data_IF_002755773235
#
_entry.id   IF_002755773235
#
_cell.length_a   1.000
_cell.length_b   1.000
_cell.length_c   1.000
_cell.angle_alpha   90.00
_cell.angle_beta   90.00
_cell.angle_gamma   90.00
#
_symmetry.space_group_name_H-M   'P 1'
#
loop_
_entity.id
_entity.type
_entity.pdbx_description
1 polymer ?
#
# COMPACT_ATOMS: atom_id res chain seq x y z
N UNK A 1 10.91 7.52 -16.89
CA UNK A 1 10.92 7.49 -15.13
C UNK A 1 11.67 6.79 -14.82
N UNK A 2 12.60 7.09 -13.91
CA UNK A 2 13.52 6.23 -12.82
C UNK A 2 12.50 5.50 -11.80
N UNK A 3 12.69 4.30 -11.51
CA UNK A 3 12.07 3.38 -10.77
C UNK A 3 13.08 2.74 -9.70
N UNK A 4 12.79 3.44 -8.47
CA UNK A 4 13.84 2.56 -7.50
C UNK A 4 12.77 1.95 -6.63
N UNK A 5 13.42 0.95 -6.26
CA UNK A 5 13.00 -0.07 -5.24
C UNK A 5 13.26 -0.11 -3.96
N UNK A 6 12.81 -0.71 -2.69
CA UNK A 6 12.58 -1.17 -1.45
C UNK A 6 11.99 -2.51 -1.23
N UNK A 7 12.85 -3.39 -0.70
CA UNK A 7 12.15 -4.90 -0.40
C UNK A 7 13.11 -5.35 0.38
N UNK A 8 13.04 -6.53 1.45
CA UNK A 8 13.06 -6.99 2.52
C UNK A 8 14.06 -7.50 2.05
N UNK A 9 14.16 -8.68 0.70
CA UNK A 9 14.64 -9.30 -0.08
C UNK A 9 14.56 -8.43 -1.56
N UNK A 10 16.15 -8.24 -1.91
CA UNK A 10 16.19 -7.81 -2.89
C UNK A 10 16.31 -8.88 -4.31
N UNK A 11 15.63 -8.28 -4.92
CA UNK A 11 15.39 -8.73 -6.67
C UNK A 11 17.19 -9.54 -7.23
N UNK A 12 16.54 -10.45 -8.14
CA UNK A 12 18.02 -10.88 -8.55
C UNK A 12 18.15 -10.21 -9.75
N UNK A 13 19.68 -9.55 -9.94
CA UNK A 13 20.58 -8.48 -11.13
C UNK A 13 19.41 -8.63 -12.60
N UNK A 14 19.26 -9.64 -13.27
CA UNK A 14 18.79 -10.03 -14.49
C UNK A 14 17.30 -9.43 -13.84
N UNK A 15 16.41 -9.46 -13.12
CA UNK A 15 14.73 -9.25 -13.11
C UNK A 15 15.27 -7.28 -12.56
N UNK A 16 16.16 -7.23 -11.93
CA UNK A 16 16.28 -5.59 -12.04
C UNK A 16 16.90 -4.70 -12.98
N UNK A 17 17.04 -5.29 -13.74
CA UNK A 17 17.29 -5.26 -15.62
C UNK A 17 16.28 -5.17 -16.52
N UNK A 18 15.59 -6.22 -16.49
CA UNK A 18 14.41 -6.64 -16.92
C UNK A 18 13.08 -5.49 -16.40
N UNK A 19 12.76 -5.40 -15.45
CA UNK A 19 12.19 -4.20 -15.15
C UNK A 19 12.65 -3.30 -14.84
N UNK A 20 14.23 -2.40 -15.22
CA UNK A 20 14.17 -0.84 -15.32
C UNK A 20 14.39 -0.48 -14.01
N UNK A 21 14.81 -1.26 -12.98
CA UNK A 21 14.49 -0.56 -11.32
C UNK A 21 15.79 -0.82 -10.80
N UNK A 22 15.97 -0.10 -9.74
CA UNK A 22 16.93 0.18 -8.86
C UNK A 22 16.80 0.00 -7.40
N UNK A 23 17.38 -1.02 -6.72
CA UNK A 23 17.38 -1.34 -5.16
C UNK A 23 18.30 -0.17 -4.65
N UNK A 24 17.72 0.33 -3.67
CA UNK A 24 18.07 1.35 -2.54
C UNK A 24 17.81 0.62 -1.34
N UNK A 25 18.30 1.51 -0.44
CA UNK A 25 17.49 1.18 1.14
C UNK A 25 16.63 1.87 1.27
N UNK A 26 15.81 2.28 2.49
CA UNK A 26 14.53 2.51 2.69
C UNK A 26 14.77 3.72 2.80
N UNK A 27 16.10 4.40 3.39
CA UNK A 27 16.16 5.60 3.87
C UNK A 27 16.48 6.48 2.31
N UNK A 28 17.16 6.25 1.89
CA UNK A 28 17.72 6.77 0.19
C UNK A 28 16.22 6.43 -0.53
N UNK A 29 15.15 5.35 -0.46
CA UNK A 29 14.22 5.87 -1.07
C UNK A 29 13.25 6.66 -0.76
N UNK A 30 13.08 7.14 0.42
CA UNK A 30 12.28 8.37 0.68
C UNK A 30 12.74 9.43 0.69
N UNK A 31 14.53 9.56 0.46
CA UNK A 31 15.18 10.67 0.21
C UNK A 31 14.88 11.00 -1.33
N UNK A 32 14.82 10.24 -1.98
CA UNK A 32 15.48 10.37 -3.50
C UNK A 32 13.68 10.36 -4.17
N UNK A 33 12.39 9.98 -3.54
CA UNK A 33 11.30 9.60 -4.57
C UNK A 33 10.80 10.96 -5.09
N UNK A 34 9.86 11.14 -5.87
CA UNK A 34 9.21 12.09 -6.02
C UNK A 34 7.79 11.91 -6.07
N UNK A 35 7.29 10.65 -5.78
CA UNK A 35 6.34 9.26 -5.74
C UNK A 35 6.74 8.08 -5.06
N UNK A 36 6.15 8.37 -4.27
CA UNK A 36 6.58 7.11 -3.04
C UNK A 36 5.01 6.05 -2.92
N UNK A 37 5.12 5.15 -4.03
CA UNK A 37 4.03 3.95 -3.46
C UNK A 37 4.17 2.99 -1.89
N UNK A 38 3.72 2.75 -1.51
CA UNK A 38 3.51 1.85 -0.34
C UNK A 38 2.70 0.30 -0.90
N UNK A 39 3.57 -0.96 -1.29
CA UNK A 39 3.35 -2.07 -1.27
C UNK A 39 3.54 -3.16 -0.20
N UNK A 40 4.06 -3.18 0.27
CA UNK A 40 4.16 -4.35 1.48
C UNK A 40 2.98 -5.03 2.10
N UNK A 41 2.17 -6.08 2.95
CA UNK A 41 1.51 -6.43 3.43
C UNK A 41 2.19 -6.00 4.77
N UNK A 42 0.90 -5.89 5.27
CA UNK A 42 0.50 -5.88 7.19
C UNK A 42 0.87 -6.60 7.74
N UNK A 43 1.91 -6.92 8.55
CA UNK A 43 2.55 -7.30 9.60
C UNK A 43 2.84 -6.35 10.79
N UNK A 44 3.30 -7.56 11.78
CA UNK A 44 3.61 -6.76 13.42
C UNK A 44 4.63 -5.72 12.79
N UNK A 45 5.57 -6.58 11.80
CA UNK A 45 7.31 -5.63 11.35
C UNK A 45 6.58 -4.38 10.34
N UNK A 46 5.71 -4.11 9.71
CA UNK A 46 5.54 -3.52 9.21
C UNK A 46 3.78 -2.45 9.74
N UNK A 47 3.74 -2.73 10.86
CA UNK A 47 2.81 -1.93 11.68
C UNK A 47 3.31 -0.50 12.16
N UNK A 48 2.66 0.53 11.22
CA UNK A 48 3.16 2.33 11.33
C UNK A 48 4.71 2.13 10.98
N UNK A 49 5.08 1.48 10.49
CA UNK A 49 6.48 1.40 9.83
C UNK A 49 7.10 2.92 8.99
N UNK A 50 6.11 3.29 8.62
CA UNK A 50 6.15 4.71 7.89
C UNK A 50 5.64 6.04 8.65
N UNK A 51 6.33 6.23 9.61
CA UNK A 51 5.88 7.27 10.80
C UNK A 51 7.14 8.95 10.20
N UNK A 52 6.55 9.78 11.32
CA UNK A 52 6.90 11.05 11.22
C UNK A 52 8.62 11.19 10.31
N UNK A 53 9.00 10.47 11.71
CA UNK A 53 10.88 10.20 10.78
C UNK A 53 11.27 10.10 9.44
N UNK A 54 10.69 9.09 8.67
CA UNK A 54 10.97 8.50 7.16
C UNK A 54 9.97 9.59 6.23
N UNK A 55 9.03 9.99 7.16
CA UNK A 55 8.32 10.91 6.14
C UNK A 55 8.66 12.64 5.97
N UNK A 56 9.80 12.63 7.22
CA UNK A 56 10.53 14.13 6.88
C UNK A 56 12.17 13.83 6.11
N UNK A 57 12.22 12.93 5.37
CA UNK A 57 13.30 12.40 4.69
C UNK A 57 12.68 12.85 3.11
N UNK A 58 11.31 12.37 2.97
CA UNK A 58 11.10 12.83 1.55
C UNK A 58 10.98 14.65 1.32
N UNK A 59 11.29 14.46 -0.04
CA UNK A 59 11.41 15.80 -0.86
C UNK A 59 9.93 16.88 0.07
N UNK A 60 9.94 17.61 0.04
CA UNK A 60 8.50 18.63 0.63
C UNK A 60 7.81 19.17 -1.19
N UNK A 61 8.10 18.69 -2.47
CA UNK A 61 7.44 18.59 -3.42
C UNK A 61 7.17 16.83 -3.75
N UNK A 62 7.40 15.86 -2.79
CA UNK A 62 6.96 14.63 -2.64
C UNK A 62 5.45 14.21 -2.76
N UNK A 63 5.07 13.28 -3.56
CA UNK A 63 3.94 12.46 -3.05
C UNK A 63 3.72 11.30 -2.27
N UNK A 64 2.97 10.53 -1.10
CA UNK A 64 3.10 9.56 -0.20
C UNK A 64 1.20 8.45 -0.96
N UNK A 65 1.77 7.41 -1.24
CA UNK A 65 0.61 7.15 -2.05
C UNK A 65 0.57 5.46 -1.25
N UNK A 66 -0.81 5.43 -0.64
CA UNK A 66 -0.97 3.67 0.01
C UNK A 66 -2.32 3.13 -0.67
N UNK A 67 -2.17 2.50 -1.16
CA UNK A 67 -3.18 1.32 -1.97
C UNK A 67 -2.92 0.12 -0.86
N UNK A 68 -2.06 -0.22 -0.02
CA UNK A 68 -1.66 -1.14 0.31
C UNK A 68 -2.48 -1.68 1.82
N UNK A 69 -2.31 -1.15 2.87
CA UNK A 69 -2.71 -1.42 4.09
C UNK A 69 -2.69 0.11 4.77
N UNK A 70 -3.98 0.61 5.49
CA UNK A 70 -4.16 1.80 6.35
C UNK A 70 -3.45 1.80 7.60
N UNK A 71 -2.77 0.78 8.52
CA UNK A 71 -2.36 0.62 9.71
C UNK A 71 -0.68 0.03 8.98
N UNK A 72 -0.20 0.29 7.93
CA UNK A 72 1.04 0.66 7.59
C UNK A 72 1.86 2.09 7.76
N UNK A 73 0.79 3.00 7.38
CA UNK A 73 1.30 4.57 7.91
C UNK A 73 0.89 4.74 9.83
N UNK A 74 1.69 5.66 10.29
CA UNK A 74 1.25 6.25 11.12
C UNK A 74 0.42 7.64 10.76
N UNK A 75 -0.86 7.24 10.60
CA UNK A 75 -1.65 8.25 10.33
C UNK A 75 -1.87 9.61 10.95
N UNK A 76 -1.75 9.70 12.49
CA UNK A 76 -1.47 11.34 13.17
C UNK A 76 -0.26 11.88 12.39
N UNK A 77 1.28 10.97 12.18
CA UNK A 77 2.58 11.27 11.64
C UNK A 77 2.01 11.78 10.43
N UNK A 78 1.37 11.36 9.31
CA UNK A 78 0.78 11.83 7.77
C UNK A 78 -0.08 13.01 7.99
N UNK A 79 -0.87 13.27 8.88
CA UNK A 79 -1.55 14.45 9.00
C UNK A 79 -0.57 15.76 9.72
N UNK A 80 0.33 15.14 10.30
CA UNK A 80 0.77 16.48 10.66
C UNK A 80 1.92 16.95 9.54
N UNK A 81 2.46 16.00 9.03
CA UNK A 81 3.29 16.22 7.91
C UNK A 81 2.71 17.11 6.63
N UNK A 82 1.45 16.40 6.29
CA UNK A 82 0.67 17.23 5.71
C UNK A 82 0.24 19.04 5.60
N UNK A 83 -0.05 18.76 7.58
CA UNK A 83 -0.24 20.38 7.41
C UNK A 83 0.26 20.83 7.62
N UNK A 84 1.83 20.52 7.90
CA UNK A 84 2.85 21.39 7.47
C UNK A 84 3.36 21.50 6.84
N UNK A 85 3.22 20.99 5.37
CA UNK A 85 3.43 20.98 4.09
C UNK A 85 5.08 20.03 4.13
N UNK A 86 5.33 19.66 4.47
CA UNK A 86 6.25 18.60 4.50
C UNK A 86 6.92 17.91 3.57
N UNK A 87 5.38 16.82 2.77
CA UNK A 87 5.33 16.84 2.37
C UNK A 87 4.30 17.18 0.97
N UNK A 88 3.83 17.13 0.04
CA UNK A 88 3.33 17.88 -1.09
C UNK A 88 1.87 17.46 -1.05
N UNK A 89 1.79 16.34 -0.76
CA UNK A 89 0.41 15.80 -0.75
C UNK A 89 0.44 13.84 -0.41
N UNK A 90 -0.78 13.54 -0.18
CA UNK A 90 -1.10 11.94 -0.36
C UNK A 90 -2.07 11.68 -1.01
N UNK A 91 -2.36 10.36 -1.98
CA UNK A 91 -3.11 9.46 -2.44
C UNK A 91 -3.40 8.48 -1.83
N UNK A 92 -4.51 7.92 -0.89
CA UNK A 92 -4.66 7.00 -0.03
C UNK A 92 -5.97 6.37 -0.28
N UNK A 93 -6.03 5.59 -0.70
CA UNK A 93 -7.07 4.17 -0.55
C UNK A 93 -7.33 3.26 0.15
N UNK A 94 -6.65 3.34 1.17
CA UNK A 94 -6.93 2.48 2.81
C UNK A 94 -6.43 3.36 4.04
N UNK A 95 -7.31 3.27 4.92
CA UNK A 95 -7.23 3.45 5.97
C UNK A 95 -6.89 3.25 7.66
N UNK A 96 -6.50 3.19 8.86
CA UNK A 96 -6.42 3.17 9.49
C UNK A 96 -7.57 2.09 10.59
N UNK A 97 -9.07 2.75 10.49
CA UNK A 97 -9.80 2.50 10.38
C UNK A 97 -10.74 3.07 9.12
N UNK A 98 -11.99 1.60 8.60
CA UNK A 98 -12.10 1.65 7.66
C UNK A 98 -13.88 1.44 7.81
N UNK A 99 -14.67 1.77 7.37
CA UNK A 99 -14.71 3.31 6.61
C UNK A 99 -14.27 4.12 7.51
N UNK A 100 -13.53 5.40 6.07
CA UNK A 100 -13.35 6.48 7.00
C UNK A 100 -14.17 7.54 7.26
N UNK A 101 -14.63 8.27 8.89
CA UNK A 101 -15.27 8.96 8.95
C UNK A 101 -15.10 10.17 8.14
N UNK A 102 -16.51 10.92 7.68
CA UNK A 102 -16.45 11.80 7.24
C UNK A 102 -16.02 13.54 7.60
N UNK A 103 -16.00 12.83 8.99
CA UNK A 103 -14.97 14.14 10.00
C UNK A 103 -13.83 13.91 10.14
N UNK A 104 -13.33 12.82 9.49
CA UNK A 104 -11.48 13.34 9.62
C UNK A 104 -10.85 13.90 8.97
N UNK A 105 -9.84 14.16 9.70
CA UNK A 105 -8.63 15.20 8.99
C UNK A 105 -8.34 15.35 7.51
N UNK A 106 -7.92 14.02 7.25
CA UNK A 106 -7.58 13.43 6.14
C UNK A 106 -8.87 14.13 4.97
N UNK A 107 -10.23 13.65 5.24
CA UNK A 107 -11.34 14.05 3.89
C UNK A 107 -11.16 15.96 4.05
N UNK A 108 -10.82 16.86 5.09
CA UNK A 108 -10.56 18.06 4.45
C UNK A 108 -9.88 18.95 4.38
N UNK A 109 -8.97 17.71 4.14
CA UNK A 109 -7.27 18.14 3.19
C UNK A 109 -7.28 18.39 2.14
N UNK A 110 -6.96 19.88 0.95
CA UNK A 110 -7.04 19.96 -0.61
C UNK A 110 -5.89 18.86 -0.55
N UNK A 111 -4.99 18.54 0.13
CA UNK A 111 -3.56 18.47 -0.69
C UNK A 111 -3.74 16.60 -0.50
N UNK A 112 -4.99 15.82 -0.26
CA UNK A 112 -5.11 14.84 -0.04
C UNK A 112 -6.05 14.08 -1.31
N UNK A 113 -5.67 12.96 -1.37
CA UNK A 113 -6.95 12.20 -2.66
C UNK A 113 -7.40 11.12 -2.02
N UNK A 114 -8.71 11.06 -1.92
CA UNK A 114 -9.23 9.44 -0.86
C UNK A 114 -10.27 8.68 -2.06
N UNK A 115 -10.12 7.46 -1.50
CA UNK A 115 -10.58 6.38 -2.75
C UNK A 115 -11.34 5.28 -1.56
N UNK A 116 -12.53 4.90 -1.56
CA UNK A 116 -12.66 4.02 -0.23
C UNK A 116 -12.89 2.63 -0.67
N UNK A 117 -10.90 2.02 -0.55
CA UNK A 117 -10.85 1.20 -0.42
C UNK A 117 -11.21 0.55 -2.38
N UNK A 118 -11.42 1.16 -3.40
CA UNK A 118 -11.57 0.38 -4.82
C UNK A 118 -10.78 -0.20 -5.62
N UNK A 119 -9.20 -0.71 -5.34
CA UNK A 119 -8.28 -1.06 -5.55
C UNK A 119 -8.47 -1.86 -6.68
N UNK A 120 -9.70 -3.47 -5.84
CA UNK A 120 -10.28 -4.30 -6.68
C UNK A 120 -11.49 -4.11 -7.37
N UNK A 121 -12.39 -3.02 -7.56
CA UNK A 121 -13.26 -2.49 -7.93
C UNK A 121 -13.84 -3.02 -8.95
N UNK A 122 -13.34 -3.15 -10.24
CA UNK A 122 -13.36 -2.92 -11.55
C UNK A 122 -14.52 -4.18 -11.70
N UNK A 123 -15.04 -4.52 -12.67
CA UNK A 123 -16.17 -5.09 -12.94
C UNK A 123 -16.07 -6.76 -12.95
N UNK A 124 -14.79 -6.73 -13.93
CA UNK A 124 -14.04 -8.02 -14.73
C UNK A 124 -13.18 -8.29 -12.84
N UNK A 125 -12.35 -7.91 -12.05
CA UNK A 125 -11.89 -8.17 -11.18
C UNK A 125 -12.89 -8.65 -10.43
N UNK A 126 -14.06 -8.05 -9.86
CA UNK A 126 -15.36 -8.53 -8.97
C UNK A 126 -15.66 -10.00 -8.99
N UNK A 127 -16.20 -10.14 -11.10
CA UNK A 127 -16.44 -10.99 -11.55
C UNK A 127 -15.75 -12.28 -10.75
N UNK A 128 -14.42 -11.80 -11.58
CA UNK A 128 -13.29 -13.68 -11.27
C UNK A 128 -13.30 -13.49 -9.82
N UNK A 129 -13.22 -12.48 -8.65
CA UNK A 129 -13.39 -12.89 -7.49
C UNK A 129 -14.81 -14.00 -6.73
N UNK A 130 -15.34 -13.70 -7.88
CA UNK A 130 -16.70 -14.28 -7.41
C UNK A 130 -16.87 -15.38 -7.94
N UNK A 131 -16.21 -16.11 -8.86
CA UNK A 131 -16.08 -17.18 -9.67
C UNK A 131 -15.09 -17.88 -9.20
N UNK A 132 -13.66 -17.65 -8.49
CA UNK A 132 -12.98 -18.15 -7.58
C UNK A 132 -13.68 -19.01 -6.36
N UNK A 133 -14.03 -17.43 -6.03
CA UNK A 133 -15.04 -18.16 -4.68
C UNK A 133 -15.87 -19.53 -4.64
N UNK A 134 -16.72 -19.57 -5.39
CA UNK A 134 -17.65 -20.32 -5.87
C UNK A 134 -17.04 -21.76 -6.32
N UNK A 135 -16.14 -21.32 -7.23
CA UNK A 135 -15.29 -23.07 -7.97
C UNK A 135 -14.53 -23.22 -6.52
N UNK A 136 -14.00 -22.38 -5.35
CA UNK A 136 -13.67 -23.29 -4.28
C UNK A 136 -14.39 -24.16 -3.43
N UNK A 137 -15.83 -23.46 -3.18
CA UNK A 137 -16.39 -23.57 -2.65
C UNK A 137 -17.20 -25.19 -2.95
N UNK A 138 -17.69 -25.19 -4.80
CA UNK A 138 -18.03 -26.43 -4.77
C UNK A 138 -16.87 -27.19 -4.94
N UNK A 139 -15.81 -27.17 -5.02
CA UNK A 139 -14.80 -28.17 -5.14
C UNK A 139 -14.72 -28.71 -3.48
N UNK A 140 -15.03 -28.17 -2.59
CA UNK A 140 -14.34 -28.17 -1.08
C UNK A 140 -16.07 -28.86 -0.60
N UNK A 141 -17.28 -29.09 -1.03
CA UNK A 141 -18.50 -29.00 -0.67
C UNK A 141 -18.36 -30.46 -1.66
N UNK A 142 -17.50 -30.79 -3.21
CA UNK A 142 -17.87 -32.10 -3.26
C UNK A 142 -16.29 -33.11 -3.08
N UNK A 143 -15.77 -32.87 -2.02
CA UNK A 143 -14.66 -33.68 -1.26
C UNK A 143 -13.11 -33.38 -1.97
N UNK A 144 -13.09 -32.60 -3.21
CA UNK A 144 -11.59 -32.04 -3.75
C UNK A 144 -11.35 -30.96 -3.29
N UNK A 145 -9.83 -30.73 -3.17
CA UNK A 145 -9.00 -29.70 -3.00
C UNK A 145 -9.79 -28.40 -4.01
N UNK A 146 -9.65 -27.31 -3.36
CA UNK A 146 -9.91 -26.07 -3.50
C UNK A 146 -8.55 -25.93 -4.34
N UNK A 147 -8.76 -24.85 -5.45
CA UNK A 147 -7.53 -24.58 -6.19
C UNK A 147 -6.57 -23.54 -5.08
N UNK A 148 -7.43 -22.53 -4.72
CA UNK A 148 -6.40 -21.80 -3.53
C UNK A 148 -6.93 -22.30 -2.08
N UNK A 149 -6.44 -23.10 -1.59
CA UNK A 149 -6.64 -23.54 -0.37
C UNK A 149 -5.62 -22.94 0.55
N UNK A 150 -6.37 -22.01 1.56
CA UNK A 150 -5.11 -21.01 2.91
C UNK A 150 -5.39 -22.15 3.80
N UNK A 151 -4.01 -22.19 4.01
CA UNK A 151 -3.80 -23.67 5.55
C UNK A 151 -3.76 -22.65 6.59
N UNK A 152 -4.26 -23.02 7.52
CA UNK A 152 -4.21 -22.28 8.84
C UNK A 152 -2.76 -22.79 9.49
N UNK A 153 -2.11 -21.96 9.50
CA UNK A 153 -0.83 -22.05 10.57
C UNK A 153 -1.11 -22.65 11.81
N UNK A 154 -1.47 -23.98 12.13
CA UNK A 154 -1.58 -24.27 13.58
C UNK A 154 -0.44 -23.60 14.23
#
# INVERSE_FOLDING_TARGET
MNILYHNRKRLARNEEREFGVKYVNLDQLFRKSDVLSIHVPYKNNTHEIVDLRLIKKMKNTAFLINTARGKIIKENDLIFALKKKIIAGAGLDVYQKEPINRKHHLVKMKNVVLTPHIGSSTIETRKKMAEIAVQNLILSLSGKKPVYEVKAKL
#
